data_IF_048607246832
#
_entry.id   IF_048607246832
#
_cell.length_a   1.000
_cell.length_b   1.000
_cell.length_c   1.000
_cell.angle_alpha   90.00
_cell.angle_beta   90.00
_cell.angle_gamma   90.00
#
_symmetry.space_group_name_H-M   'P 1'
#
loop_
_entity.id
_entity.type
_entity.pdbx_description
1 polymer ?
2 non-polymer ?
3 non-polymer ?
#
# COMPACT_ATOMS: atom_id res chain seq x y z
N UNK A 41 -0.09 7.02 -9.49
CA UNK A 41 0.30 6.32 -8.23
C UNK A 41 1.42 5.32 -8.51
N UNK A 42 2.51 5.39 -7.75
CA UNK A 42 3.70 4.59 -7.98
C UNK A 42 4.15 3.58 -6.91
N UNK A 43 3.39 3.39 -5.83
CA UNK A 43 3.67 2.32 -4.90
C UNK A 43 2.34 1.75 -4.58
N UNK A 44 2.35 0.44 -4.45
CA UNK A 44 1.23 -0.32 -3.96
C UNK A 44 1.68 -1.13 -2.75
N UNK A 45 2.75 -0.72 -2.09
CA UNK A 45 3.14 -1.28 -0.79
C UNK A 45 3.10 -0.20 0.31
N UNK A 46 3.11 -0.66 1.54
CA UNK A 46 3.17 0.12 2.69
C UNK A 46 4.50 0.71 2.92
N UNK A 47 5.58 0.17 2.38
CA UNK A 47 6.87 0.80 2.58
C UNK A 47 7.52 1.29 1.32
N UNK A 48 6.80 1.33 0.22
CA UNK A 48 7.41 1.77 -1.04
C UNK A 48 8.53 0.86 -1.55
N UNK A 49 8.45 -0.42 -1.29
CA UNK A 49 9.53 -1.28 -1.78
C UNK A 49 9.36 -1.45 -3.29
N UNK A 50 8.15 -1.20 -3.81
CA UNK A 50 7.90 -1.31 -5.28
C UNK A 50 8.25 -0.05 -6.04
N UNK A 51 8.65 1.00 -5.34
CA UNK A 51 8.78 2.29 -6.02
C UNK A 51 9.93 2.25 -6.95
N UNK A 52 9.74 2.68 -8.20
CA UNK A 52 10.83 2.74 -9.19
C UNK A 52 11.00 4.12 -9.82
N UNK A 53 10.50 5.16 -9.15
CA UNK A 53 10.36 6.45 -9.77
C UNK A 53 11.63 7.24 -9.90
N UNK A 54 11.45 8.42 -10.44
CA UNK A 54 12.55 9.27 -10.90
C UNK A 54 13.24 10.08 -9.81
N UNK A 55 12.54 10.25 -8.70
CA UNK A 55 12.90 11.28 -7.76
C UNK A 55 14.23 11.01 -7.09
N UNK A 56 15.12 11.99 -7.20
CA UNK A 56 16.48 11.90 -6.63
C UNK A 56 16.85 12.92 -5.56
N UNK A 57 15.81 13.57 -5.02
CA UNK A 57 15.96 14.58 -3.95
C UNK A 57 15.02 14.16 -2.82
N UNK A 58 15.57 14.04 -1.62
CA UNK A 58 14.86 13.47 -0.48
C UNK A 58 13.61 14.22 -0.13
N UNK A 59 13.66 15.53 -0.28
CA UNK A 59 12.52 16.41 -0.06
C UNK A 59 12.32 17.28 -1.33
N UNK A 60 11.08 17.43 -1.79
CA UNK A 60 10.78 18.20 -3.01
C UNK A 60 10.91 19.65 -2.66
N UNK A 61 10.48 19.99 -1.45
CA UNK A 61 10.77 21.27 -0.87
C UNK A 61 11.94 21.08 0.09
N UNK A 62 13.01 21.84 -0.13
CA UNK A 62 14.17 21.91 0.75
C UNK A 62 14.93 20.61 0.94
N UNK A 63 15.14 19.84 -0.13
CA UNK A 63 15.76 18.50 -0.03
C UNK A 63 17.22 18.38 -0.39
N UNK A 64 17.95 17.54 0.33
CA UNK A 64 19.32 17.16 -0.06
C UNK A 64 19.33 16.20 -1.24
N UNK A 65 20.40 16.20 -2.05
CA UNK A 65 20.45 15.30 -3.21
C UNK A 65 20.79 13.87 -2.83
N UNK A 66 20.32 12.93 -3.62
CA UNK A 66 20.65 11.52 -3.39
C UNK A 66 21.96 11.15 -4.12
N UNK A 67 22.78 10.40 -3.42
CA UNK A 67 23.95 9.82 -4.03
C UNK A 67 23.55 8.62 -4.90
N UNK A 68 24.37 8.32 -5.90
CA UNK A 68 24.05 7.33 -6.88
C UNK A 68 24.30 5.96 -6.30
N UNK A 69 23.50 4.97 -6.70
CA UNK A 69 23.56 3.60 -6.13
C UNK A 69 24.83 2.90 -6.49
N UNK A 70 25.25 3.07 -7.75
CA UNK A 70 26.56 2.59 -8.25
C UNK A 70 27.70 3.19 -7.47
N UNK A 71 27.56 4.42 -6.99
CA UNK A 71 28.65 5.06 -6.25
C UNK A 71 28.56 4.77 -4.74
N UNK A 72 27.63 3.88 -4.37
CA UNK A 72 27.32 3.62 -2.96
C UNK A 72 28.02 2.37 -2.46
N UNK A 73 29.09 2.01 -3.13
CA UNK A 73 29.81 0.78 -2.84
C UNK A 73 30.28 0.72 -1.39
N UNK A 74 30.90 1.80 -0.92
CA UNK A 74 31.13 2.01 0.53
C UNK A 74 29.95 1.56 1.41
N UNK A 75 28.73 1.92 1.04
CA UNK A 75 27.55 1.54 1.82
C UNK A 75 27.00 0.19 1.38
N UNK A 76 26.17 -0.45 2.23
CA UNK A 76 25.77 -1.81 1.87
C UNK A 76 25.00 -1.95 0.57
N UNK A 77 24.30 -0.93 0.10
CA UNK A 77 23.43 -1.09 -1.09
C UNK A 77 24.14 -0.53 -2.30
N UNK A 78 24.43 -1.40 -3.27
CA UNK A 78 25.24 -1.06 -4.45
C UNK A 78 24.65 -1.69 -5.70
N UNK A 79 24.92 -1.07 -6.83
CA UNK A 79 24.50 -1.64 -8.13
C UNK A 79 25.21 -2.99 -8.29
N UNK A 80 26.44 -3.07 -7.79
CA UNK A 80 27.14 -4.33 -7.71
C UNK A 80 26.40 -5.35 -6.87
N UNK A 81 25.97 -4.93 -5.69
CA UNK A 81 25.24 -5.83 -4.80
C UNK A 81 23.98 -6.40 -5.45
N UNK A 82 23.30 -5.62 -6.28
CA UNK A 82 22.09 -6.05 -6.99
C UNK A 82 22.14 -5.72 -8.44
N UNK A 83 22.07 -6.73 -9.32
CA UNK A 83 22.36 -6.46 -10.70
C UNK A 83 21.09 -6.50 -11.54
N UNK A 84 21.14 -5.87 -12.72
CA UNK A 84 20.03 -5.87 -13.67
C UNK A 84 18.79 -5.24 -13.04
N UNK A 85 18.97 -4.26 -12.17
CA UNK A 85 17.83 -3.60 -11.57
C UNK A 85 17.16 -4.27 -10.38
N UNK A 86 17.76 -5.35 -9.86
CA UNK A 86 17.17 -5.99 -8.65
C UNK A 86 17.09 -4.99 -7.46
N UNK A 87 15.97 -5.00 -6.75
CA UNK A 87 15.73 -4.00 -5.67
C UNK A 87 15.49 -2.59 -6.21
N UNK A 88 15.13 -2.49 -7.49
CA UNK A 88 15.07 -1.22 -8.19
C UNK A 88 16.41 -0.53 -8.32
N UNK A 89 17.50 -1.14 -7.85
CA UNK A 89 18.77 -0.48 -7.89
C UNK A 89 19.24 -0.42 -9.36
N UNK A 90 20.11 0.51 -9.63
CA UNK A 90 20.45 0.80 -11.01
C UNK A 90 21.46 1.89 -11.02
N UNK A 91 21.84 2.30 -12.21
CA UNK A 91 22.85 3.33 -12.31
C UNK A 91 22.18 4.69 -12.26
N UNK A 92 21.84 5.13 -11.04
CA UNK A 92 21.01 6.32 -10.80
C UNK A 92 21.06 6.70 -9.32
N UNK A 93 20.49 7.83 -8.98
CA UNK A 93 20.38 8.26 -7.60
C UNK A 93 18.89 8.33 -7.09
N UNK A 94 17.96 7.64 -7.74
CA UNK A 94 16.57 7.74 -7.34
C UNK A 94 16.26 7.07 -5.97
N UNK A 95 15.28 7.59 -5.27
CA UNK A 95 14.98 7.09 -3.96
C UNK A 95 14.49 5.67 -4.05
N UNK A 96 14.92 4.81 -3.14
CA UNK A 96 14.55 3.43 -3.21
C UNK A 96 14.52 2.85 -1.83
N UNK A 97 13.89 1.70 -1.69
CA UNK A 97 13.82 1.01 -0.43
C UNK A 97 14.13 -0.46 -0.69
N UNK A 98 15.40 -0.78 -0.80
CA UNK A 98 15.77 -2.15 -1.09
C UNK A 98 15.97 -3.06 0.17
N UNK A 99 15.81 -2.47 1.35
CA UNK A 99 16.05 -3.21 2.59
C UNK A 99 14.75 -3.36 3.45
N UNK A 100 13.57 -3.15 2.84
CA UNK A 100 12.31 -3.12 3.58
C UNK A 100 12.33 -2.21 4.80
N UNK A 101 12.88 -1.00 4.62
CA UNK A 101 12.75 0.09 5.60
C UNK A 101 11.29 0.49 5.53
N UNK A 102 10.90 1.41 6.37
CA UNK A 102 9.49 1.86 6.37
C UNK A 102 9.09 2.66 5.13
N UNK A 103 10.05 3.32 4.51
CA UNK A 103 9.80 4.15 3.36
C UNK A 103 11.02 4.22 2.44
N UNK A 104 10.83 4.54 1.14
CA UNK A 104 11.94 4.93 0.25
C UNK A 104 12.88 5.93 0.86
N UNK A 105 14.13 5.86 0.44
CA UNK A 105 15.20 6.72 0.94
C UNK A 105 16.34 6.66 -0.05
N UNK A 106 17.33 7.50 0.17
CA UNK A 106 18.57 7.42 -0.59
C UNK A 106 19.71 7.93 0.27
N UNK A 107 20.92 7.51 -0.07
CA UNK A 107 22.09 7.95 0.70
C UNK A 107 22.40 9.44 0.46
N UNK A 108 22.97 10.07 1.50
CA UNK A 108 23.45 11.45 1.43
C UNK A 108 24.85 11.61 2.07
N UNK A 116 23.66 11.16 7.50
CA UNK A 116 24.20 10.82 6.18
C UNK A 116 23.26 10.03 5.21
N UNK A 117 22.25 9.30 5.72
CA UNK A 117 21.22 8.64 4.86
C UNK A 117 19.85 9.15 5.25
N UNK A 118 18.98 9.44 4.27
CA UNK A 118 17.67 10.12 4.54
C UNK A 118 16.48 9.56 3.81
N UNK A 119 15.30 9.66 4.45
CA UNK A 119 14.03 9.24 3.84
C UNK A 119 13.68 10.15 2.70
N UNK A 120 12.94 9.59 1.75
CA UNK A 120 12.44 10.36 0.66
C UNK A 120 10.95 10.62 0.88
N UNK A 121 10.56 11.88 0.70
CA UNK A 121 9.16 12.28 0.83
C UNK A 121 8.57 12.33 -0.54
N UNK A 122 7.76 11.36 -0.86
CA UNK A 122 7.22 11.20 -2.20
C UNK A 122 5.68 11.22 -2.16
N UNK A 123 5.05 12.22 -2.81
CA UNK A 123 3.59 12.24 -2.83
C UNK A 123 3.01 11.09 -3.66
N UNK A 124 3.64 10.73 -4.77
CA UNK A 124 3.04 9.67 -5.56
C UNK A 124 3.17 8.29 -4.90
N UNK A 125 4.11 8.15 -3.97
CA UNK A 125 4.34 6.86 -3.37
C UNK A 125 3.43 6.71 -2.22
N UNK A 126 2.17 6.37 -2.47
CA UNK A 126 1.26 6.10 -1.38
C UNK A 126 0.30 5.05 -1.80
N UNK A 127 0.30 3.90 -1.15
CA UNK A 127 -0.57 2.81 -1.59
C UNK A 127 -2.01 3.23 -1.52
N UNK A 128 -2.77 2.99 -2.60
CA UNK A 128 -4.23 3.12 -2.56
C UNK A 128 -4.73 2.27 -1.40
N UNK A 129 -5.55 2.84 -0.54
CA UNK A 129 -5.95 2.14 0.69
C UNK A 129 -5.41 2.96 1.83
N UNK A 130 -4.36 3.71 1.55
CA UNK A 130 -3.80 4.61 2.51
C UNK A 130 -4.27 6.03 2.24
N UNK A 131 -4.97 6.59 3.20
CA UNK A 131 -5.61 7.88 3.03
C UNK A 131 -4.76 9.06 3.37
N UNK A 132 -3.56 8.85 3.83
CA UNK A 132 -2.66 9.93 4.10
C UNK A 132 -2.27 9.80 5.52
N UNK A 133 -1.38 10.68 5.97
CA UNK A 133 -1.27 10.85 7.36
C UNK A 133 -1.53 12.27 7.78
N UNK A 134 -2.22 12.37 8.93
CA UNK A 134 -2.83 13.61 9.42
C UNK A 134 -2.28 13.93 10.77
N UNK A 135 -2.41 15.18 11.11
CA UNK A 135 -2.00 15.62 12.42
C UNK A 135 -3.04 15.14 13.47
N UNK A 136 -2.57 14.99 14.72
CA UNK A 136 -3.45 14.70 15.88
C UNK A 136 -3.12 15.61 17.07
N UNK A 137 -4.06 16.50 17.43
CA UNK A 137 -3.85 17.49 18.53
C UNK A 137 -4.68 17.19 19.80
N UNK A 138 -4.92 15.90 20.05
CA UNK A 138 -5.70 15.41 21.19
C UNK A 138 -7.19 15.47 20.90
N UNK A 139 -8.02 15.37 21.95
CA UNK A 139 -9.46 15.47 21.85
C UNK A 139 -9.95 16.74 21.14
N UNK A 140 -10.94 16.60 20.27
CA UNK A 140 -11.47 15.31 19.84
C UNK A 140 -10.44 14.59 18.99
N UNK A 141 -10.31 13.25 19.08
CA UNK A 141 -9.34 12.56 18.21
C UNK A 141 -9.81 12.47 16.75
N UNK A 142 -8.92 12.19 15.79
CA UNK A 142 -9.40 12.21 14.38
C UNK A 142 -10.37 11.08 14.02
N UNK A 143 -10.21 9.95 14.69
CA UNK A 143 -11.10 8.82 14.59
C UNK A 143 -11.71 8.60 15.93
N UNK A 144 -12.99 8.89 15.97
CA UNK A 144 -13.73 9.02 17.23
C UNK A 144 -14.09 7.67 17.83
N UNK A 145 -14.31 6.69 16.96
CA UNK A 145 -15.00 5.47 17.34
C UNK A 145 -14.40 4.58 18.41
N UNK A 146 -13.10 4.31 18.31
CA UNK A 146 -12.47 3.38 19.25
C UNK A 146 -10.96 3.54 19.24
N UNK A 147 -10.29 2.86 20.18
CA UNK A 147 -8.84 2.85 20.28
C UNK A 147 -8.31 1.58 20.93
N UNK A 148 -7.04 1.27 20.70
CA UNK A 148 -6.32 0.23 21.46
C UNK A 148 -4.81 0.38 21.27
N UNK A 149 -4.02 -0.38 22.04
CA UNK A 149 -2.56 -0.28 21.94
C UNK A 149 -1.89 -1.67 21.84
N UNK A 150 -0.86 -1.87 21.02
CA UNK A 150 -0.15 -3.17 20.98
C UNK A 150 1.33 -3.02 20.78
N UNK A 151 2.07 -3.78 21.57
CA UNK A 151 3.52 -3.82 21.45
C UNK A 151 3.95 -4.55 20.19
N UNK A 152 3.13 -5.50 19.69
CA UNK A 152 3.37 -6.19 18.42
C UNK A 152 2.36 -5.73 17.31
N UNK A 153 1.95 -4.46 17.37
CA UNK A 153 0.97 -3.90 16.41
C UNK A 153 1.55 -3.91 15.01
N UNK A 154 0.69 -4.23 14.02
CA UNK A 154 1.02 -4.05 12.60
C UNK A 154 -0.15 -3.48 11.86
N UNK A 155 0.12 -2.88 10.71
CA UNK A 155 -0.90 -2.13 9.98
C UNK A 155 -2.15 -3.04 9.84
N UNK A 156 -1.96 -4.34 9.54
CA UNK A 156 -3.12 -5.19 9.24
C UNK A 156 -3.83 -5.51 10.49
N UNK A 157 -3.06 -5.78 11.55
CA UNK A 157 -3.60 -6.06 12.91
C UNK A 157 -4.49 -4.91 13.26
N UNK A 158 -4.03 -3.68 13.02
CA UNK A 158 -4.92 -2.53 13.34
C UNK A 158 -6.19 -2.53 12.46
N UNK A 159 -5.98 -2.79 11.18
CA UNK A 159 -7.06 -2.89 10.22
C UNK A 159 -8.03 -4.02 10.51
N UNK A 160 -7.47 -5.15 10.87
CA UNK A 160 -8.24 -6.35 11.07
C UNK A 160 -9.11 -6.12 12.32
N UNK A 161 -8.50 -5.47 13.30
CA UNK A 161 -9.17 -5.03 14.53
C UNK A 161 -10.32 -4.10 14.29
N UNK A 162 -10.09 -3.03 13.52
CA UNK A 162 -11.19 -2.07 13.21
C UNK A 162 -12.27 -2.74 12.37
N UNK A 163 -11.84 -3.52 11.37
CA UNK A 163 -12.76 -4.32 10.55
C UNK A 163 -13.71 -5.13 11.44
N UNK A 164 -13.20 -5.81 12.45
CA UNK A 164 -14.05 -6.59 13.36
C UNK A 164 -15.11 -5.72 14.06
N UNK A 165 -14.75 -4.51 14.50
CA UNK A 165 -15.78 -3.59 15.04
C UNK A 165 -16.68 -3.03 13.93
N UNK A 166 -16.29 -3.20 12.67
CA UNK A 166 -17.06 -2.77 11.49
C UNK A 166 -16.89 -1.28 11.15
N UNK A 167 -15.84 -0.70 11.72
CA UNK A 167 -15.43 0.64 11.40
C UNK A 167 -14.76 0.55 10.03
N UNK A 168 -14.95 1.56 9.18
CA UNK A 168 -14.34 1.55 7.83
C UNK A 168 -13.00 2.28 7.71
N UNK A 169 -12.59 2.93 8.79
CA UNK A 169 -11.33 3.65 8.83
C UNK A 169 -10.46 3.29 10.03
N UNK A 170 -9.14 3.18 9.82
CA UNK A 170 -8.21 2.82 10.91
C UNK A 170 -6.98 3.73 10.95
N UNK A 171 -6.35 3.90 12.13
CA UNK A 171 -5.18 4.77 12.24
C UNK A 171 -4.13 4.23 13.17
N UNK A 172 -2.88 4.48 12.82
CA UNK A 172 -1.78 4.01 13.67
C UNK A 172 -1.00 5.23 14.10
N UNK A 173 -0.58 5.27 15.37
CA UNK A 173 0.08 6.45 15.92
C UNK A 173 1.26 5.96 16.76
N UNK A 174 2.41 6.63 16.60
CA UNK A 174 3.61 6.36 17.37
C UNK A 174 4.18 4.92 17.34
N UNK A 175 3.69 4.08 16.42
CA UNK A 175 4.12 2.69 16.32
C UNK A 175 3.30 1.67 17.10
N UNK A 176 2.45 2.11 18.04
CA UNK A 176 1.82 1.15 19.00
C UNK A 176 0.35 1.40 19.25
N UNK A 177 -0.22 2.41 18.61
CA UNK A 177 -1.59 2.78 18.91
C UNK A 177 -2.47 2.62 17.70
N UNK A 178 -3.59 1.92 17.88
CA UNK A 178 -4.56 1.73 16.84
C UNK A 178 -5.81 2.46 17.16
N UNK A 179 -6.33 3.23 16.20
CA UNK A 179 -7.63 3.92 16.32
C UNK A 179 -8.59 3.53 15.17
N UNK A 180 -9.89 3.43 15.47
CA UNK A 180 -10.99 3.04 14.54
C UNK A 180 -12.19 4.06 14.52
N UNK A 181 -12.64 4.43 13.34
CA UNK A 181 -13.71 5.41 13.17
C UNK A 181 -14.46 5.26 11.85
N UNK A 182 -15.71 5.74 11.83
CA UNK A 182 -16.48 5.93 10.59
C UNK A 182 -16.58 7.45 10.24
N UNK A 183 -15.94 8.31 11.08
CA UNK A 183 -15.62 9.74 10.79
C UNK A 183 -15.12 9.92 9.37
N UNK A 184 -15.87 10.63 8.52
CA UNK A 184 -15.24 11.04 7.27
C UNK A 184 -14.17 12.13 7.48
N UNK A 185 -14.27 12.89 8.55
CA UNK A 185 -13.34 14.00 8.84
C UNK A 185 -12.18 13.58 9.73
N UNK A 186 -11.50 12.54 9.37
CA UNK A 186 -10.24 12.22 10.01
C UNK A 186 -9.13 13.24 9.71
N UNK A 187 -9.36 14.06 8.69
CA UNK A 187 -8.42 15.10 8.26
C UNK A 187 -8.61 16.39 9.01
N UNK A 188 -9.47 16.37 10.02
CA UNK A 188 -9.83 17.58 10.81
C UNK A 188 -8.64 18.40 11.22
N UNK A 189 -7.64 17.77 11.84
CA UNK A 189 -6.48 18.49 12.35
C UNK A 189 -5.49 18.87 11.26
N UNK A 190 -5.71 18.45 10.02
CA UNK A 190 -4.82 18.82 8.93
C UNK A 190 -3.94 17.69 8.42
N UNK A 191 -3.66 17.74 7.13
CA UNK A 191 -2.76 16.81 6.47
C UNK A 191 -1.31 17.02 6.87
N UNK A 192 -0.53 15.96 7.00
CA UNK A 192 0.90 16.15 7.30
C UNK A 192 1.74 15.49 6.26
N UNK A 193 2.98 15.92 6.04
CA UNK A 193 3.93 15.12 5.23
C UNK A 193 4.06 13.61 5.63
N UNK A 194 4.34 12.77 4.63
CA UNK A 194 4.36 11.29 4.82
C UNK A 194 5.48 10.81 5.74
N UNK A 195 6.59 11.52 5.64
CA UNK A 195 7.72 11.19 6.44
C UNK A 195 7.39 11.33 7.93
N UNK A 196 6.51 12.28 8.27
CA UNK A 196 6.13 12.44 9.64
C UNK A 196 5.42 11.18 10.18
N UNK A 197 4.85 10.34 9.31
CA UNK A 197 4.21 9.07 9.77
C UNK A 197 5.08 7.85 9.88
N UNK A 198 6.40 8.03 9.74
CA UNK A 198 7.34 6.85 9.60
C UNK A 198 7.68 6.04 10.85
N UNK A 199 7.11 6.34 12.01
CA UNK A 199 7.47 5.50 13.14
C UNK A 199 7.13 4.03 12.84
N UNK A 200 8.04 3.14 13.12
CA UNK A 200 7.84 1.76 12.72
C UNK A 200 6.79 1.07 13.58
N UNK A 201 5.97 0.25 12.96
CA UNK A 201 5.07 -0.61 13.66
C UNK A 201 5.90 -1.53 14.52
N UNK A 202 5.51 -1.63 15.77
CA UNK A 202 6.25 -2.39 16.69
C UNK A 202 6.27 -3.87 16.36
N UNK A 203 5.14 -4.38 15.88
CA UNK A 203 5.06 -5.73 15.32
C UNK A 203 5.84 -6.04 14.03
N UNK A 204 6.07 -5.06 13.19
CA UNK A 204 6.79 -5.21 11.93
C UNK A 204 7.50 -3.89 11.65
N UNK A 205 8.81 -3.97 11.45
CA UNK A 205 9.56 -2.76 11.31
C UNK A 205 9.71 -2.35 9.92
N UNK A 206 9.20 -3.19 9.01
CA UNK A 206 9.09 -2.91 7.59
C UNK A 206 8.00 -1.91 7.30
N UNK A 207 6.98 -1.84 8.12
CA UNK A 207 5.84 -0.93 7.92
C UNK A 207 5.87 0.30 8.87
N UNK A 208 5.38 1.46 8.40
CA UNK A 208 5.25 2.58 9.31
C UNK A 208 3.93 2.55 10.02
N UNK A 209 3.94 3.06 11.25
CA UNK A 209 2.76 3.19 12.03
C UNK A 209 2.54 4.63 12.51
N UNK A 210 3.10 5.62 11.85
CA UNK A 210 2.75 7.02 12.17
C UNK A 210 3.72 7.47 13.20
N UNK A 211 3.92 8.76 13.40
CA UNK A 211 4.64 9.29 14.59
C UNK A 211 3.76 10.11 15.55
N UNK A 212 4.16 10.32 16.81
CA UNK A 212 3.24 10.96 17.77
C UNK A 212 2.87 12.35 17.30
N UNK A 213 1.56 12.60 17.39
CA UNK A 213 0.97 13.79 16.84
C UNK A 213 0.67 13.66 15.41
N UNK A 214 0.87 12.44 14.91
CA UNK A 214 0.81 12.11 13.48
C UNK A 214 0.20 10.75 13.41
N UNK A 215 -0.82 10.63 12.57
CA UNK A 215 -1.56 9.36 12.44
C UNK A 215 -1.71 9.07 10.96
N UNK A 216 -1.70 7.78 10.66
CA UNK A 216 -1.61 7.26 9.27
C UNK A 216 -2.86 6.47 9.10
N UNK A 217 -3.57 6.76 8.04
CA UNK A 217 -4.92 6.26 7.90
C UNK A 217 -5.05 5.21 6.81
N UNK A 218 -5.71 4.09 7.17
CA UNK A 218 -6.06 3.09 6.20
C UNK A 218 -7.53 2.79 6.10
N UNK A 219 -8.04 2.59 4.88
CA UNK A 219 -9.40 2.08 4.62
C UNK A 219 -9.37 0.63 5.07
N UNK A 220 -10.37 0.19 5.80
CA UNK A 220 -10.25 -1.11 6.46
C UNK A 220 -10.44 -2.27 5.50
N UNK A 221 -11.02 -1.99 4.34
CA UNK A 221 -11.06 -2.97 3.26
C UNK A 221 -9.70 -3.59 2.82
N UNK A 222 -8.60 -2.89 3.00
CA UNK A 222 -7.28 -3.43 2.63
C UNK A 222 -7.00 -4.74 3.29
N UNK A 223 -6.55 -5.72 2.55
CA UNK A 223 -6.22 -7.02 3.13
C UNK A 223 -7.41 -7.89 3.47
N UNK A 224 -8.64 -7.42 3.26
CA UNK A 224 -9.83 -8.17 3.70
C UNK A 224 -9.99 -9.45 2.94
N UNK A 225 -10.52 -10.46 3.64
CA UNK A 225 -10.81 -11.72 2.99
C UNK A 225 -12.16 -11.57 2.32
N UNK A 226 -12.09 -11.18 1.05
CA UNK A 226 -13.26 -10.93 0.23
C UNK A 226 -13.82 -9.55 0.41
N UNK A 227 -14.99 -9.32 -0.15
CA UNK A 227 -15.51 -7.95 -0.27
C UNK A 227 -16.27 -7.68 -1.56
N UNK A 228 -17.07 -6.62 -1.51
CA UNK A 228 -17.88 -6.17 -2.66
C UNK A 228 -17.37 -4.77 -3.01
N UNK A 229 -17.08 -4.51 -4.28
CA UNK A 229 -16.42 -3.25 -4.70
C UNK A 229 -17.30 -2.54 -5.70
N UNK A 230 -17.56 -1.24 -5.48
CA UNK A 230 -18.55 -0.44 -6.31
C UNK A 230 -17.95 0.75 -7.03
N UNK A 231 -16.81 1.25 -6.56
CA UNK A 231 -16.25 2.49 -7.07
C UNK A 231 -15.66 2.32 -8.46
N UNK A 232 -15.51 3.46 -9.12
CA UNK A 232 -15.07 3.49 -10.49
C UNK A 232 -13.73 2.81 -10.62
N UNK A 233 -12.88 3.01 -9.63
CA UNK A 233 -11.62 2.30 -9.57
C UNK A 233 -11.20 2.08 -8.13
N UNK A 234 -10.46 0.99 -7.86
CA UNK A 234 -9.82 0.77 -6.54
C UNK A 234 -8.85 -0.30 -6.67
N UNK A 235 -8.16 -0.64 -5.58
CA UNK A 235 -7.17 -1.69 -5.62
C UNK A 235 -7.59 -2.80 -4.73
N UNK A 236 -7.43 -4.02 -5.20
CA UNK A 236 -7.67 -5.20 -4.38
C UNK A 236 -6.37 -5.79 -4.00
N UNK A 237 -6.17 -5.91 -2.71
CA UNK A 237 -4.94 -6.41 -2.17
C UNK A 237 -5.15 -7.88 -1.71
N UNK A 238 -4.03 -8.63 -1.69
CA UNK A 238 -4.07 -9.99 -1.20
C UNK A 238 -4.48 -9.95 0.24
N UNK A 239 -5.13 -10.99 0.72
CA UNK A 239 -5.55 -10.94 2.12
C UNK A 239 -4.39 -10.68 3.09
N UNK A 240 -4.65 -9.95 4.18
CA UNK A 240 -3.66 -9.59 5.25
C UNK A 240 -2.59 -8.58 4.83
N UNK A 241 -2.63 -8.19 3.57
CA UNK A 241 -1.74 -7.20 3.10
C UNK A 241 -1.92 -5.95 3.96
N UNK A 242 -0.83 -5.33 4.45
CA UNK A 242 0.55 -5.67 4.18
C UNK A 242 1.20 -6.87 4.89
N UNK A 243 0.65 -7.39 5.95
CA UNK A 243 1.31 -8.55 6.58
C UNK A 243 1.28 -9.73 5.64
N UNK A 244 2.24 -10.64 5.86
CA UNK A 244 2.32 -11.95 5.09
C UNK A 244 0.92 -12.48 4.64
N UNK A 249 -5.97 -18.79 4.22
CA UNK A 249 -7.35 -18.64 3.74
C UNK A 249 -7.38 -18.41 2.24
N UNK A 250 -8.51 -18.76 1.59
CA UNK A 250 -8.81 -18.35 0.20
C UNK A 250 -10.15 -17.57 0.13
N UNK A 251 -10.17 -16.54 -0.72
CA UNK A 251 -11.17 -15.46 -0.68
C UNK A 251 -11.41 -15.03 -2.12
N UNK A 252 -12.56 -14.38 -2.32
CA UNK A 252 -12.87 -13.79 -3.61
C UNK A 252 -13.55 -12.44 -3.50
N UNK A 253 -13.34 -11.64 -4.54
CA UNK A 253 -13.77 -10.26 -4.48
C UNK A 253 -14.63 -10.06 -5.65
N UNK A 254 -15.81 -9.50 -5.43
CA UNK A 254 -16.78 -9.20 -6.47
C UNK A 254 -16.70 -7.72 -6.78
N UNK A 255 -16.45 -7.41 -8.02
CA UNK A 255 -16.34 -6.04 -8.45
C UNK A 255 -17.51 -5.79 -9.35
N UNK A 256 -18.39 -4.85 -8.97
CA UNK A 256 -19.58 -4.57 -9.76
C UNK A 256 -19.85 -3.08 -9.89
N UNK A 257 -19.90 -2.62 -11.12
CA UNK A 257 -20.08 -1.19 -11.40
C UNK A 257 -21.19 -1.06 -12.41
N UNK A 258 -22.32 -0.50 -11.99
CA UNK A 258 -23.38 -0.41 -12.94
C UNK A 258 -22.96 0.49 -14.10
N UNK A 259 -23.41 0.12 -15.31
CA UNK A 259 -23.11 0.85 -16.54
C UNK A 259 -21.64 1.15 -16.80
N UNK A 260 -20.80 0.14 -16.68
CA UNK A 260 -19.43 0.20 -17.22
C UNK A 260 -19.34 -0.65 -18.50
N UNK A 261 -18.74 -0.04 -19.53
CA UNK A 261 -18.64 -0.70 -20.84
C UNK A 261 -17.55 -1.71 -20.80
N UNK A 262 -16.52 -1.42 -20.05
CA UNK A 262 -15.41 -2.32 -19.83
C UNK A 262 -14.70 -1.90 -18.59
N UNK A 263 -13.87 -2.83 -18.12
CA UNK A 263 -12.96 -2.62 -16.98
C UNK A 263 -11.51 -3.03 -17.31
N UNK A 264 -10.58 -2.16 -16.97
CA UNK A 264 -9.19 -2.42 -17.22
C UNK A 264 -8.56 -2.88 -15.94
N UNK A 265 -7.97 -4.08 -15.99
CA UNK A 265 -7.18 -4.64 -14.89
C UNK A 265 -5.69 -4.59 -15.06
N UNK A 266 -5.03 -4.54 -13.92
CA UNK A 266 -3.63 -4.13 -13.88
C UNK A 266 -3.07 -4.80 -12.63
N UNK A 267 -1.79 -5.15 -12.57
CA UNK A 267 -1.23 -5.92 -11.45
C UNK A 267 0.05 -5.25 -11.12
N UNK A 268 -0.04 -4.02 -10.55
CA UNK A 268 1.21 -3.39 -10.24
C UNK A 268 1.98 -4.23 -9.23
N UNK A 269 1.30 -4.97 -8.38
CA UNK A 269 2.02 -5.90 -7.50
C UNK A 269 1.59 -7.31 -7.70
N UNK A 270 2.54 -8.12 -8.16
CA UNK A 270 2.33 -9.52 -8.33
C UNK A 270 3.48 -10.25 -7.67
N UNK A 271 3.18 -10.99 -6.62
CA UNK A 271 4.21 -11.68 -5.87
C UNK A 271 3.61 -12.96 -5.30
N UNK A 272 3.32 -13.92 -6.16
CA UNK A 272 2.79 -15.19 -5.70
C UNK A 272 3.88 -16.20 -5.57
N UNK A 273 3.90 -16.81 -4.40
CA UNK A 273 5.00 -17.64 -3.96
C UNK A 273 5.13 -18.96 -4.79
N UNK A 274 4.02 -19.59 -5.19
CA UNK A 274 4.12 -20.85 -5.95
C UNK A 274 3.11 -20.94 -7.08
N UNK A 275 3.47 -21.69 -8.09
CA UNK A 275 2.58 -21.94 -9.21
C UNK A 275 1.35 -22.66 -8.67
N UNK A 276 1.53 -23.43 -7.60
CA UNK A 276 0.39 -24.05 -6.91
C UNK A 276 -0.64 -22.99 -6.59
N UNK A 277 -0.14 -21.85 -6.16
CA UNK A 277 -1.02 -20.73 -5.91
C UNK A 277 -1.46 -20.11 -7.20
N UNK A 278 -2.69 -19.59 -7.19
CA UNK A 278 -3.31 -19.07 -8.40
C UNK A 278 -4.33 -17.97 -8.19
N UNK A 279 -4.44 -17.09 -9.19
CA UNK A 279 -5.36 -15.94 -9.19
C UNK A 279 -6.20 -16.00 -10.47
N UNK A 280 -7.51 -15.96 -10.29
CA UNK A 280 -8.50 -16.12 -11.32
C UNK A 280 -9.30 -14.84 -11.49
N UNK A 281 -9.64 -14.54 -12.72
CA UNK A 281 -10.65 -13.54 -12.99
C UNK A 281 -11.80 -14.17 -13.77
N UNK A 282 -13.01 -13.82 -13.41
CA UNK A 282 -14.20 -14.55 -13.79
C UNK A 282 -15.32 -13.57 -14.16
N UNK A 283 -15.93 -13.74 -15.32
CA UNK A 283 -17.19 -13.06 -15.64
C UNK A 283 -18.20 -13.35 -14.49
N UNK A 284 -18.70 -12.32 -13.85
CA UNK A 284 -19.71 -12.47 -12.76
C UNK A 284 -21.06 -13.01 -13.23
N UNK A 285 -21.50 -12.72 -14.45
CA UNK A 285 -22.78 -13.23 -14.92
C UNK A 285 -22.72 -14.78 -15.14
N UNK A 286 -21.85 -15.22 -16.05
CA UNK A 286 -21.72 -16.63 -16.45
C UNK A 286 -20.72 -17.47 -15.65
N UNK A 287 -19.76 -16.84 -15.01
CA UNK A 287 -18.66 -17.54 -14.32
C UNK A 287 -17.68 -18.21 -15.27
N UNK A 288 -17.66 -17.82 -16.55
CA UNK A 288 -16.59 -18.14 -17.47
C UNK A 288 -15.29 -17.49 -16.96
N UNK A 289 -14.17 -18.21 -17.05
CA UNK A 289 -12.89 -17.74 -16.62
C UNK A 289 -12.26 -16.85 -17.65
N UNK A 290 -12.03 -15.61 -17.24
CA UNK A 290 -11.39 -14.64 -18.08
C UNK A 290 -9.87 -14.67 -17.98
N UNK A 291 -9.33 -15.13 -16.86
CA UNK A 291 -7.88 -15.35 -16.75
C UNK A 291 -7.46 -16.21 -15.56
N UNK A 292 -6.33 -16.88 -15.68
CA UNK A 292 -5.78 -17.68 -14.61
C UNK A 292 -4.33 -17.30 -14.43
N UNK A 293 -3.80 -17.30 -13.20
CA UNK A 293 -2.36 -17.04 -12.99
C UNK A 293 -1.77 -17.87 -11.88
N UNK A 294 -0.52 -18.29 -12.06
CA UNK A 294 0.18 -18.96 -10.98
C UNK A 294 1.45 -18.24 -10.52
N UNK A 295 2.08 -18.71 -9.45
CA UNK A 295 3.44 -18.30 -9.12
C UNK A 295 4.41 -18.69 -10.21
N UNK A 299 2.07 -10.43 -15.05
CA UNK A 299 0.84 -10.54 -15.91
C UNK A 299 0.67 -9.35 -16.84
N UNK A 300 0.65 -9.59 -18.19
CA UNK A 300 1.01 -8.43 -19.04
C UNK A 300 0.07 -7.24 -18.83
N UNK A 301 0.63 -6.05 -19.10
CA UNK A 301 0.49 -4.89 -18.21
C UNK A 301 -0.95 -4.66 -17.75
N UNK A 302 -1.87 -4.92 -18.69
CA UNK A 302 -3.22 -4.70 -18.44
C UNK A 302 -4.02 -5.62 -19.33
N UNK A 303 -5.30 -5.80 -19.00
CA UNK A 303 -6.24 -6.10 -20.03
C UNK A 303 -7.57 -5.44 -19.77
N UNK A 304 -8.37 -5.28 -20.84
CA UNK A 304 -9.72 -4.71 -20.79
C UNK A 304 -10.75 -5.88 -20.72
N UNK A 305 -11.69 -5.84 -19.79
CA UNK A 305 -12.83 -6.75 -19.83
C UNK A 305 -14.09 -5.94 -20.05
N UNK A 306 -14.93 -6.41 -20.98
CA UNK A 306 -16.12 -5.74 -21.44
C UNK A 306 -17.27 -6.36 -20.69
N UNK A 307 -17.32 -6.00 -19.39
CA UNK A 307 -18.43 -6.28 -18.51
C UNK A 307 -18.37 -5.24 -17.42
N UNK A 308 -19.41 -5.23 -16.58
CA UNK A 308 -19.48 -4.32 -15.43
C UNK A 308 -19.47 -5.07 -14.15
N UNK A 309 -19.42 -6.40 -14.27
CA UNK A 309 -19.56 -7.35 -13.16
C UNK A 309 -18.50 -8.47 -13.35
N UNK A 310 -17.46 -8.43 -12.53
CA UNK A 310 -16.41 -9.45 -12.52
C UNK A 310 -16.05 -9.88 -11.11
N UNK A 311 -15.54 -11.10 -10.99
CA UNK A 311 -15.05 -11.65 -9.73
C UNK A 311 -13.57 -12.01 -9.76
N UNK A 312 -12.89 -11.56 -8.73
CA UNK A 312 -11.50 -11.95 -8.48
C UNK A 312 -11.42 -13.07 -7.47
N UNK A 313 -10.80 -14.17 -7.89
CA UNK A 313 -10.69 -15.34 -7.09
C UNK A 313 -9.20 -15.65 -6.86
N UNK A 314 -8.81 -15.97 -5.62
CA UNK A 314 -7.41 -16.24 -5.26
C UNK A 314 -7.28 -17.55 -4.51
N UNK A 315 -6.33 -18.39 -4.93
CA UNK A 315 -6.14 -19.74 -4.40
C UNK A 315 -4.90 -19.86 -3.55
N UNK A 324 2.47 -11.08 -1.43
CA UNK A 324 1.09 -10.81 -1.85
C UNK A 324 0.97 -10.32 -3.29
N UNK A 325 -0.22 -9.91 -3.69
CA UNK A 325 -0.48 -9.21 -4.97
C UNK A 325 -1.30 -7.93 -4.73
N UNK A 326 -1.37 -7.07 -5.74
CA UNK A 326 -2.29 -5.92 -5.74
C UNK A 326 -2.83 -5.85 -7.11
N UNK A 327 -4.15 -5.82 -7.24
CA UNK A 327 -4.72 -5.71 -8.54
C UNK A 327 -5.55 -4.47 -8.60
N UNK A 328 -5.21 -3.64 -9.59
CA UNK A 328 -5.90 -2.35 -9.77
C UNK A 328 -6.89 -2.37 -10.91
N UNK A 329 -8.13 -2.10 -10.58
CA UNK A 329 -9.19 -2.08 -11.61
C UNK A 329 -9.71 -0.67 -11.85
N UNK A 330 -9.78 -0.23 -13.07
CA UNK A 330 -10.20 1.12 -13.39
C UNK A 330 -11.25 0.97 -14.48
N UNK A 331 -12.50 1.38 -14.15
CA UNK A 331 -13.70 1.16 -14.96
C UNK A 331 -14.06 2.36 -15.74
N UNK A 332 -14.61 2.15 -16.95
CA UNK A 332 -15.12 3.24 -17.84
C UNK A 332 -16.64 3.43 -18.00
N UNK A 333 -17.12 4.59 -17.62
CA UNK A 333 -18.54 4.99 -17.75
C UNK A 333 -18.62 5.87 -18.96
X LIG B 1 1.93 19.93 15.47
X LIG C 1 -11.44 -11.05 7.10
X LIG D 1 17.71 13.70 -11.13
X LIG D 1 18.99 14.52 -11.33
X LIG D 1 19.11 15.15 -12.71
X LIG D 1 18.80 14.12 -13.80
X LIG D 1 17.46 13.43 -13.54
X LIG D 1 17.14 12.37 -14.59
X LIG D 1 19.92 15.81 -9.44
X LIG D 1 19.74 17.10 -8.68
X LIG D 1 19.05 15.66 -10.42
X LIG D 1 20.42 15.71 -12.86
X LIG D 1 18.79 14.84 -15.05
X LIG D 1 17.49 12.83 -12.25
X LIG D 1 15.96 11.63 -14.22
X LIG D 1 20.78 14.99 -9.15
X LIG E 1 27.42 4.50 -12.30
X LIG E 1 28.90 4.77 -12.69
X LIG E 1 28.99 6.29 -12.70
X LIG E 1 28.12 6.79 -13.87
X LIG E 1 26.67 6.36 -13.68
X LIG E 1 25.75 6.66 -14.86
X LIG E 1 30.24 2.77 -11.86
X LIG E 1 31.46 2.39 -11.08
X LIG E 1 30.01 4.11 -11.95
X LIG E 1 30.34 6.71 -12.80
X LIG E 1 28.09 8.20 -13.97
X LIG E 1 26.66 4.95 -13.45
X LIG E 1 26.17 5.93 -16.01
X LIG E 1 29.53 1.90 -12.34
#
# INVERSE_FOLDING_TARGET
MGILPSPGMPALLSLVSLLSVLLMGCVAETGAPSPGLGPGPECFTANGADYRGTQNWTALQGGKPCLFWNETFQHPYNTLKYPNGEGGLGEHNYCRNPDGDVSPWCYVAEHEDGVYWKYCEIPACQMPGNLGCYKDHGNPPPLTGTSKTSNKLTIQTCISFCRSQRFKFAGMESGYACFCGNNPDYWKYGEAASTECNSVCFGDHTQPCGGDGRIILFDTLVGACGGNYSAMSSVVYSPDFPDTYATGRVCYWTIRVPGASHIHFSFPLFDIRDSADMVELLDGYTHRVLARFHGRSRPPLSFNVSLDFVILYFFSDRINQAQGFAVLYQAVKEEGSENLYFQGGSLPQERPAVNQTVAEVITEQANLSVSAARSSKVLYVITTSPSHPPQTVPGTHHHHHHHHHH
CL CL
CL CL
NAG C1 C2 C3 C4 C5 C6 C7 C8 N2 O3 O4 O5 O6 O7
NAG C1 C2 C3 C4 C5 C6 C7 C8 N2 O3 O4 O5 O6 O7
#
